data_IF_553146460958
#
_entry.id   IF_553146460958
#
_cell.length_a   1.000
_cell.length_b   1.000
_cell.length_c   1.000
_cell.angle_alpha   90.00
_cell.angle_beta   90.00
_cell.angle_gamma   90.00
#
_symmetry.space_group_name_H-M   'P 1'
#
loop_
_entity.id
_entity.type
_entity.pdbx_description
1 polymer ?
#
# COMPACT_ATOMS: atom_id res chain seq x y z
N UNK A 1 -18.07 67.64 -18.81
CA UNK A 1 -18.45 66.64 -17.46
C UNK A 1 -18.56 65.36 -17.95
N UNK A 2 -18.97 64.14 -17.79
CA UNK A 2 -17.65 63.42 -17.06
C UNK A 2 -17.68 61.76 -17.51
N UNK A 3 -15.96 61.90 -17.55
CA UNK A 3 -15.53 60.36 -18.40
C UNK A 3 -16.05 59.34 -17.50
N UNK A 4 -16.63 58.35 -17.78
CA UNK A 4 -16.72 57.15 -17.16
C UNK A 4 -15.44 56.10 -17.93
N UNK A 5 -14.72 56.23 -16.79
CA UNK A 5 -13.74 55.58 -16.61
C UNK A 5 -14.27 54.02 -16.11
N UNK A 6 -14.33 52.88 -17.35
CA UNK A 6 -14.51 51.98 -16.82
C UNK A 6 -13.29 50.90 -16.24
N UNK A 7 -13.68 50.99 -14.67
CA UNK A 7 -12.46 50.15 -14.40
C UNK A 7 -12.03 48.74 -14.92
N UNK A 8 -11.28 48.42 -15.94
CA UNK A 8 -10.77 47.28 -16.06
C UNK A 8 -9.42 46.81 -15.41
N UNK A 9 -9.47 47.13 -14.47
CA UNK A 9 -8.33 46.52 -13.25
C UNK A 9 -8.49 45.78 -12.45
N UNK A 10 -8.71 43.99 -12.75
CA UNK A 10 -8.59 43.45 -11.70
C UNK A 10 -8.98 41.85 -11.96
N UNK A 11 -9.05 41.93 -13.66
CA UNK A 11 -9.57 40.31 -14.45
C UNK A 11 -7.93 39.92 -14.59
N UNK A 12 -7.58 39.22 -13.08
CA UNK A 12 -6.27 38.25 -12.89
C UNK A 12 -6.68 37.49 -14.55
N UNK A 13 -5.12 37.29 -15.26
CA UNK A 13 -5.38 36.37 -16.88
C UNK A 13 -5.65 35.44 -16.36
N UNK A 14 -6.92 34.16 -16.91
CA UNK A 14 -7.41 32.90 -17.21
C UNK A 14 -5.86 31.94 -17.19
N UNK A 15 -5.22 31.88 -15.84
CA UNK A 15 -3.99 31.44 -16.45
C UNK A 15 -4.29 29.84 -16.60
N UNK A 16 -3.90 29.27 -17.48
CA UNK A 16 -4.29 27.56 -18.07
C UNK A 16 -3.63 26.80 -16.96
N UNK A 17 -4.54 25.77 -16.96
CA UNK A 17 -3.90 24.82 -15.50
C UNK A 17 -3.13 23.64 -16.41
N UNK A 18 -2.86 23.73 -17.49
CA UNK A 18 -2.08 22.61 -18.25
C UNK A 18 -0.76 22.84 -18.55
N UNK A 19 -0.21 24.61 -18.39
CA UNK A 19 0.86 24.76 -18.55
C UNK A 19 1.69 25.03 -17.20
N UNK A 20 0.88 24.68 -15.90
CA UNK A 20 1.31 25.00 -14.53
C UNK A 20 2.13 24.39 -13.95
N UNK A 21 3.39 24.63 -13.27
CA UNK A 21 4.25 24.04 -12.78
C UNK A 21 4.02 23.69 -11.61
N UNK A 22 4.71 22.06 -10.64
CA UNK A 22 4.16 21.60 -9.73
C UNK A 22 4.18 22.60 -8.45
N UNK A 23 4.81 23.64 -8.41
CA UNK A 23 5.16 24.79 -7.47
C UNK A 23 3.63 26.22 -7.44
N UNK A 24 3.31 26.08 -8.78
CA UNK A 24 1.86 26.82 -9.08
C UNK A 24 1.05 26.08 -8.73
N UNK A 25 0.74 24.75 -9.07
CA UNK A 25 -0.40 24.04 -8.00
C UNK A 25 -0.97 24.23 -6.79
N UNK A 26 0.09 24.05 -6.24
CA UNK A 26 0.41 24.02 -4.92
C UNK A 26 0.55 25.14 -4.36
N UNK A 27 0.94 26.42 -5.28
CA UNK A 27 0.53 28.11 -4.77
C UNK A 27 -1.20 28.28 -5.12
N UNK A 28 -1.07 28.23 -5.80
CA UNK A 28 -3.08 27.55 -5.89
C UNK A 28 -4.13 27.95 -5.04
N UNK A 29 -3.74 26.49 -4.72
CA UNK A 29 -4.26 25.55 -3.95
C UNK A 29 -3.88 26.26 -2.27
N UNK A 30 -2.66 26.66 -1.72
CA UNK A 30 -2.55 27.54 -0.60
C UNK A 30 -3.50 28.90 -0.75
N UNK A 31 -3.43 29.79 -2.03
CA UNK A 31 -4.18 31.25 -1.78
C UNK A 31 -5.43 30.52 -1.75
N UNK A 32 -6.20 29.76 -2.26
CA UNK A 32 -7.63 28.93 -2.21
C UNK A 32 -7.70 28.24 -0.69
N UNK A 33 -6.92 28.06 0.07
CA UNK A 33 -7.14 27.84 1.31
C UNK A 33 -6.90 29.05 2.49
N UNK A 34 -6.07 30.36 2.24
CA UNK A 34 -5.61 31.27 2.61
C UNK A 34 -6.84 32.51 1.95
N UNK A 35 -7.74 32.27 1.08
CA UNK A 35 -8.59 33.58 1.26
C UNK A 35 -10.18 33.24 2.32
N UNK A 36 -10.32 32.04 2.75
CA UNK A 36 -10.78 31.82 4.01
C UNK A 36 -10.55 31.08 5.19
N UNK A 37 -9.65 31.85 6.51
CA UNK A 37 -8.99 31.27 6.98
C UNK A 37 -9.55 30.62 8.18
N UNK A 38 -10.94 31.44 8.46
CA UNK A 38 -11.99 31.14 9.61
C UNK A 38 -12.87 29.43 9.18
N UNK A 39 -12.55 29.11 7.80
CA UNK A 39 -13.49 27.56 7.42
C UNK A 39 -12.30 26.31 7.80
N UNK A 40 -13.02 25.26 8.93
CA UNK A 40 -12.41 24.48 8.76
C UNK A 40 -11.92 23.61 7.97
N UNK A 41 -10.65 23.49 7.22
CA UNK A 41 -10.55 22.17 6.33
C UNK A 41 -10.80 20.72 7.10
N UNK A 42 -11.60 20.34 5.78
CA UNK A 42 -12.32 18.91 6.51
C UNK A 42 -11.25 18.16 5.06
N UNK A 43 -10.10 17.26 5.95
CA UNK A 43 -9.21 15.93 5.52
C UNK A 43 -10.31 15.17 5.79
N UNK A 44 -10.64 14.38 4.57
CA UNK A 44 -11.06 13.42 4.55
C UNK A 44 -10.58 12.45 4.96
N UNK A 45 -11.19 11.47 5.77
CA UNK A 45 -10.70 10.43 6.42
C UNK A 45 -10.34 9.30 5.29
N UNK A 46 -9.56 8.50 5.52
CA UNK A 46 -9.35 7.65 4.33
C UNK A 46 -10.78 6.78 4.53
N UNK A 47 -10.60 6.55 3.34
CA UNK A 47 -11.58 5.70 2.87
C UNK A 47 -12.16 4.74 3.16
N UNK A 48 -13.71 4.29 3.72
CA UNK A 48 -13.66 3.05 4.35
C UNK A 48 -13.96 2.12 3.47
N UNK A 49 -13.68 0.80 3.66
CA UNK A 49 -13.95 -0.40 2.51
C UNK A 49 -15.59 -0.73 2.68
N UNK A 50 -15.90 -0.77 1.37
CA UNK A 50 -17.53 -1.30 0.87
C UNK A 50 -17.70 -2.26 1.69
N UNK A 51 -18.24 -2.43 2.58
CA UNK A 51 -18.89 -3.88 2.93
C UNK A 51 -19.90 -4.21 2.53
N UNK A 52 -20.49 -5.11 2.54
CA UNK A 52 -21.83 -5.71 2.09
C UNK A 52 -22.91 -5.74 3.07
N UNK A 53 -24.02 -4.74 3.08
CA UNK A 53 -24.76 -4.74 4.09
C UNK A 53 -25.61 -5.78 5.23
N UNK A 54 -25.39 -5.61 6.22
CA UNK A 54 -25.57 -6.95 6.43
C UNK A 54 -27.18 -6.82 6.73
N UNK A 55 -27.86 -8.48 6.67
CA UNK A 55 -28.87 -8.72 6.61
C UNK A 55 -29.90 -8.17 7.58
N UNK A 56 -31.23 -7.77 7.14
CA UNK A 56 -32.58 -7.38 8.12
C UNK A 56 -32.74 -8.37 9.16
N UNK A 57 -32.58 -7.88 10.61
CA UNK A 57 -33.31 -9.04 11.26
C UNK A 57 -34.39 -9.25 11.32
N UNK A 58 -35.03 -8.79 10.74
CA UNK A 58 -36.92 -9.43 10.69
C UNK A 58 -37.46 -8.71 9.17
N UNK A 59 -37.82 -9.80 8.59
CA UNK A 59 -38.50 -10.12 7.57
C UNK A 59 -40.04 -9.57 7.88
N UNK A 60 -40.73 -8.30 7.77
CA UNK A 60 -42.22 -8.78 8.17
C UNK A 60 -43.07 -8.99 6.76
N UNK A 61 -42.91 -9.33 5.94
CA UNK A 61 -43.52 -9.38 4.26
C UNK A 61 -43.27 -11.19 3.85
N UNK A 62 -43.59 -11.23 5.02
CA UNK A 62 -43.36 -13.14 4.71
C UNK A 62 -44.74 -13.42 4.54
N UNK A 63 -45.27 -14.69 3.58
CA UNK A 63 -46.08 -14.89 3.25
C UNK A 63 -45.95 -16.29 3.62
N UNK A 64 -47.17 -17.17 4.26
CA UNK A 64 -47.17 -18.47 4.58
C UNK A 64 -46.54 -19.72 3.87
N UNK A 65 -45.73 -20.60 4.72
CA UNK A 65 -45.40 -21.45 4.08
C UNK A 65 -45.74 -22.54 2.80
N UNK A 66 -47.01 -22.49 2.94
CA UNK A 66 -47.75 -23.09 1.64
C UNK A 66 -48.43 -21.98 0.24
N UNK A 67 -48.04 -20.83 0.64
CA UNK A 67 -48.69 -19.87 -0.12
C UNK A 67 -48.01 -20.04 -1.52
N UNK A 68 -48.79 -19.94 -2.87
CA UNK A 68 -47.85 -20.31 -3.76
C UNK A 68 -46.91 -18.78 -4.06
N UNK A 69 -46.36 -19.37 -5.48
CA UNK A 69 -45.53 -18.24 -6.07
C UNK A 69 -46.29 -16.62 -6.01
N UNK A 70 -45.87 -16.14 -5.92
CA UNK A 70 -46.18 -14.19 -5.81
C UNK A 70 -45.72 -13.86 -7.20
N UNK A 71 -46.43 -12.53 -7.98
CA UNK A 71 -45.64 -12.02 -9.15
C UNK A 71 -44.09 -11.48 -8.80
N UNK A 72 -44.10 -10.83 -7.69
CA UNK A 72 -43.19 -10.43 -6.90
C UNK A 72 -41.67 -11.44 -6.43
N UNK A 73 -42.26 -12.44 -6.30
CA UNK A 73 -41.18 -13.03 -5.62
C UNK A 73 -39.85 -13.48 -6.76
N UNK A 74 -40.06 -13.15 -7.95
CA UNK A 74 -38.56 -13.43 -8.85
C UNK A 74 -37.54 -12.21 -8.36
N UNK A 75 -38.61 -11.33 -8.54
CA UNK A 75 -37.14 -9.67 -8.19
C UNK A 75 -37.18 -9.61 -7.07
N UNK A 76 -37.58 -10.65 -5.19
CA UNK A 76 -36.90 -10.90 -4.58
C UNK A 76 -36.21 -11.71 -4.45
N UNK A 77 -36.15 -12.79 -5.12
CA UNK A 77 -34.91 -13.92 -5.36
C UNK A 77 -33.67 -13.32 -5.61
N UNK A 78 -34.05 -12.51 -7.44
CA UNK A 78 -33.12 -11.63 -8.08
C UNK A 78 -32.31 -10.78 -7.23
N UNK A 79 -33.04 -10.10 -6.21
CA UNK A 79 -31.87 -9.29 -4.99
C UNK A 79 -31.48 -9.82 -4.09
N UNK A 80 -31.85 -10.65 -3.73
CA UNK A 80 -31.06 -11.72 -2.33
C UNK A 80 -29.97 -12.83 -3.24
N UNK A 81 -30.22 -13.34 -4.38
CA UNK A 81 -29.23 -13.68 -4.99
C UNK A 81 -27.71 -12.82 -5.42
N UNK A 82 -28.24 -11.87 -6.13
CA UNK A 82 -27.42 -10.47 -5.95
C UNK A 82 -26.27 -10.17 -4.51
N UNK A 83 -26.67 -9.55 -3.58
CA UNK A 83 -27.13 -9.77 -2.55
C UNK A 83 -25.73 -10.47 -1.97
N UNK A 84 -26.40 -12.12 -1.72
CA UNK A 84 -25.56 -13.20 -1.60
C UNK A 84 -24.22 -12.64 -2.08
N UNK A 85 -23.92 -13.21 -3.46
CA UNK A 85 -23.24 -13.15 -4.52
C UNK A 85 -22.13 -12.01 -3.67
N UNK A 86 -22.58 -10.55 -3.92
CA UNK A 86 -21.93 -9.80 -3.44
C UNK A 86 -20.86 -10.14 -2.02
N UNK A 87 -21.85 -10.53 -1.40
CA UNK A 87 -21.28 -10.91 0.24
C UNK A 87 -20.11 -12.23 0.00
N UNK A 88 -20.32 -12.91 -0.84
CA UNK A 88 -19.05 -14.09 -0.88
C UNK A 88 -17.90 -13.49 -1.69
N UNK A 89 -18.22 -13.21 -2.43
CA UNK A 89 -17.39 -12.39 -3.18
C UNK A 89 -16.45 -11.31 -2.41
N UNK A 90 -16.93 -10.67 -1.59
CA UNK A 90 -16.38 -10.09 -0.45
C UNK A 90 -15.69 -10.55 0.35
N UNK A 91 -16.39 -11.89 0.88
CA UNK A 91 -15.41 -12.54 2.00
C UNK A 91 -14.42 -13.23 1.40
N UNK A 92 -14.53 -13.53 -0.17
CA UNK A 92 -13.68 -14.52 -0.91
C UNK A 92 -12.54 -13.38 -0.65
N UNK A 93 -12.51 -12.29 -1.33
CA UNK A 93 -11.26 -10.95 -1.86
C UNK A 93 -10.55 -10.72 0.14
N UNK A 94 -11.70 -10.90 0.99
CA UNK A 94 -10.70 -10.23 2.40
C UNK A 94 -9.92 -11.29 2.47
N UNK A 95 -10.11 -12.74 2.53
CA UNK A 95 -9.69 -13.71 3.07
C UNK A 95 -8.58 -13.80 2.01
N UNK A 96 -8.41 -13.55 0.82
CA UNK A 96 -7.15 -13.47 -0.23
C UNK A 96 -5.89 -12.15 0.53
N UNK A 97 -6.69 -11.32 0.47
CA UNK A 97 -5.93 -9.99 1.04
C UNK A 97 -5.20 -10.49 2.64
N UNK A 98 -5.72 -10.75 3.34
CA UNK A 98 -5.54 -11.39 4.44
C UNK A 98 -4.13 -12.48 4.18
N UNK A 99 -4.57 -13.22 3.53
CA UNK A 99 -3.48 -14.48 3.33
C UNK A 99 -2.32 -13.73 3.08
N UNK A 100 -2.56 -12.76 1.66
CA UNK A 100 -1.49 -12.17 1.38
C UNK A 100 -0.90 -11.05 2.36
N UNK A 101 -1.51 -10.21 2.88
CA UNK A 101 -0.85 -9.15 4.57
C UNK A 101 -0.32 -10.19 5.04
N UNK A 102 -0.39 -11.35 5.78
CA UNK A 102 0.32 -12.61 6.87
C UNK A 102 1.31 -13.10 6.34
N UNK A 103 1.26 -13.29 4.84
CA UNK A 103 2.58 -13.78 4.66
C UNK A 103 3.69 -12.79 3.72
N UNK A 104 3.13 -11.44 3.78
CA UNK A 104 3.99 -10.45 3.41
C UNK A 104 4.84 -9.92 5.28
N UNK A 105 4.06 -10.38 5.51
CA UNK A 105 4.42 -9.81 7.04
C UNK A 105 5.45 -10.38 7.87
N UNK A 106 5.00 -12.01 7.42
CA UNK A 106 6.11 -13.21 7.99
C UNK A 106 7.26 -13.04 7.53
N UNK A 107 7.17 -12.81 5.52
CA UNK A 107 8.74 -12.65 5.05
C UNK A 107 9.80 -11.67 5.46
N UNK A 108 8.78 -10.45 5.74
CA UNK A 108 9.53 -9.10 6.27
C UNK A 108 10.32 -9.49 8.08
N UNK A 109 9.31 -10.23 8.71
CA UNK A 109 9.77 -10.60 9.83
C UNK A 109 11.46 -11.13 9.43
N UNK A 110 10.90 -12.58 9.21
CA UNK A 110 11.93 -13.47 8.87
C UNK A 110 13.58 -12.72 8.50
N UNK A 111 12.93 -11.61 7.47
CA UNK A 111 14.40 -10.86 6.59
C UNK A 111 14.74 -10.15 7.82
N UNK A 112 14.28 -9.32 8.64
CA UNK A 112 14.57 -8.67 9.70
C UNK A 112 15.68 -9.50 10.71
N UNK A 113 15.19 -10.99 11.32
CA UNK A 113 15.44 -11.32 12.08
C UNK A 113 17.12 -11.55 11.69
N UNK A 114 17.11 -12.38 10.59
CA UNK A 114 18.17 -12.61 9.29
C UNK A 114 19.60 -11.60 9.69
N UNK A 115 18.84 -10.34 9.23
CA UNK A 115 19.76 -9.21 9.15
C UNK A 115 20.38 -8.52 10.89
N UNK A 116 19.14 -8.97 11.55
CA UNK A 116 19.53 -8.74 13.24
C UNK A 116 20.55 -9.70 13.56
N UNK A 117 20.15 -10.92 13.21
CA UNK A 117 21.22 -11.98 13.55
C UNK A 117 23.15 -11.80 13.39
N UNK A 118 22.92 -11.34 11.98
CA UNK A 118 24.03 -11.00 11.21
C UNK A 118 24.51 -9.59 12.01
N UNK A 119 23.85 -8.43 12.15
CA UNK A 119 24.10 -7.14 12.86
C UNK A 119 24.39 -7.60 14.16
N UNK A 120 23.73 -8.63 14.99
CA UNK A 120 24.44 -8.91 16.33
C UNK A 120 25.70 -9.58 16.70
N UNK A 121 26.13 -10.99 15.86
CA UNK A 121 27.33 -11.39 15.60
C UNK A 121 28.46 -10.00 15.35
N UNK A 122 28.16 -9.48 14.38
CA UNK A 122 29.06 -8.18 13.90
C UNK A 122 29.38 -7.23 15.09
N UNK A 123 28.47 -7.05 16.03
CA UNK A 123 28.20 -6.09 17.00
C UNK A 123 28.76 -6.89 18.14
N UNK A 124 28.88 -8.05 18.32
CA UNK A 124 29.34 -8.90 19.29
C UNK A 124 30.87 -8.76 19.04
N UNK A 125 31.49 -8.95 18.24
CA UNK A 125 33.13 -8.98 17.52
C UNK A 125 33.23 -7.74 18.09
N UNK A 126 32.40 -6.72 17.54
CA UNK A 126 33.79 -5.17 17.92
C UNK A 126 33.13 -5.10 19.16
N UNK A 127 32.35 -4.99 20.07
CA UNK A 127 32.22 -5.16 21.57
C UNK A 127 33.92 -6.05 22.12
N UNK A 128 33.67 -7.73 21.46
CA UNK A 128 34.83 -8.34 22.12
C UNK A 128 36.45 -7.33 22.15
N UNK A 129 36.70 -7.10 20.65
CA UNK A 129 37.70 -5.93 20.22
C UNK A 129 38.18 -5.01 21.28
N UNK A 130 36.83 -3.81 21.55
CA UNK A 130 36.94 -3.00 21.96
C UNK A 130 37.32 -3.30 23.54
N UNK A 131 36.28 -4.34 24.39
CA UNK A 131 37.45 -4.78 25.50
C UNK A 131 38.15 -4.87 25.57
N UNK A 132 38.77 -6.18 25.18
CA UNK A 132 40.34 -6.26 24.66
C UNK A 132 41.40 -5.24 24.19
N UNK A 133 41.13 -3.84 23.05
CA UNK A 133 41.75 -3.05 23.47
C UNK A 133 41.66 -2.07 24.43
N UNK A 134 40.97 -1.82 25.40
CA UNK A 134 40.43 -1.46 26.99
C UNK A 134 41.36 -2.13 27.43
N UNK A 135 41.61 -3.63 27.92
CA UNK A 135 42.33 -4.33 29.26
C UNK A 135 43.97 -3.95 28.60
N UNK A 136 44.00 -4.56 27.03
CA UNK A 136 45.96 -3.67 26.73
C UNK A 136 46.09 -2.80 26.99
N UNK A 137 45.35 -1.54 26.93
CA UNK A 137 45.77 -0.01 26.98
C UNK A 137 46.16 0.43 29.18
N UNK A 138 44.96 -0.63 29.43
CA UNK A 138 45.03 -0.78 31.13
C UNK A 138 46.33 -1.42 31.69
N UNK A 139 46.86 -2.17 30.85
CA UNK A 139 48.18 -2.93 31.35
C UNK A 139 49.41 -2.72 30.81
N UNK A 140 49.64 -1.29 30.17
CA UNK A 140 50.70 -0.51 30.02
C UNK A 140 50.88 -0.77 28.52
N UNK A 141 50.47 -1.47 27.43
CA UNK A 141 50.97 -1.21 26.12
C UNK A 141 50.82 -0.27 25.34
N UNK A 142 51.76 0.30 24.87
CA UNK A 142 52.61 1.57 24.01
C UNK A 142 51.51 1.37 22.70
N UNK A 143 50.48 2.29 23.18
CA UNK A 143 49.62 2.56 21.82
C UNK A 143 50.31 2.72 20.16
N UNK A 144 51.07 2.48 20.09
CA UNK A 144 51.92 3.11 18.98
C UNK A 144 52.17 1.51 17.92
N UNK A 145 52.21 0.33 18.46
CA UNK A 145 52.92 -0.72 17.99
C UNK A 145 51.80 -1.69 17.18
N UNK A 146 50.73 -1.31 17.31
CA UNK A 146 49.67 -2.26 16.64
C UNK A 146 48.52 -1.53 15.77
N UNK A 147 48.94 -0.96 14.97
CA UNK A 147 48.17 -0.90 13.36
C UNK A 147 48.60 -1.98 12.74
N UNK A 148 47.99 -3.22 12.93
CA UNK A 148 48.05 -4.40 12.34
C UNK A 148 46.46 -4.50 11.60
N UNK A 149 46.20 -3.64 10.62
CA UNK A 149 44.85 -3.46 9.83
C UNK A 149 45.19 -5.04 9.39
N UNK A 150 44.85 -5.76 9.32
CA UNK A 150 44.18 -7.40 8.87
C UNK A 150 43.12 -7.17 8.72
N UNK A 151 43.27 -6.47 7.13
CA UNK A 151 42.04 -6.64 6.79
C UNK A 151 41.00 -7.81 5.85
N UNK A 152 40.36 -8.13 6.73
CA UNK A 152 39.73 -10.07 6.91
C UNK A 152 38.34 -9.24 5.71
N UNK A 153 38.52 -9.03 4.56
CA UNK A 153 37.58 -9.14 3.44
C UNK A 153 36.67 -10.58 3.76
N UNK A 154 36.16 -11.11 4.30
CA UNK A 154 35.31 -11.99 4.28
C UNK A 154 34.25 -11.56 3.55
N UNK A 155 34.18 -11.67 2.27
CA UNK A 155 33.24 -11.85 1.18
C UNK A 155 32.27 -13.10 1.36
N UNK A 156 31.36 -13.33 2.78
CA UNK A 156 30.20 -14.00 2.19
C UNK A 156 29.54 -13.73 1.35
N UNK A 157 29.81 -14.79 0.03
CA UNK A 157 29.66 -15.40 -1.40
C UNK A 157 28.07 -15.51 -0.76
N UNK A 158 26.45 -15.17 -0.71
CA UNK A 158 25.52 -15.51 -0.81
C UNK A 158 25.54 -15.89 -2.59
N UNK A 159 25.58 -17.15 -2.70
CA UNK A 159 25.26 -17.02 -4.82
C UNK A 159 23.55 -16.50 -4.48
N UNK A 160 23.46 -15.53 -5.18
CA UNK A 160 21.98 -15.57 -5.54
C UNK A 160 21.86 -15.98 -7.08
N UNK A 161 21.35 -17.15 -7.37
CA UNK A 161 21.23 -18.18 -8.86
C UNK A 161 19.98 -16.61 -8.95
N UNK A 162 20.43 -16.57 -10.35
CA UNK A 162 18.93 -16.07 -10.88
C UNK A 162 18.10 -16.85 -10.97
N UNK A 163 16.89 -16.83 -10.54
CA UNK A 163 15.79 -17.33 -11.07
C UNK A 163 15.12 -17.21 -12.66
N UNK A 164 15.81 -18.31 -13.50
CA UNK A 164 15.01 -18.75 -14.85
C UNK A 164 13.83 -18.96 -14.72
N UNK A 165 12.76 -18.15 -14.98
CA UNK A 165 11.11 -17.65 -15.09
C UNK A 165 11.12 -18.38 -15.94
N UNK A 166 11.12 -19.76 -16.82
CA UNK A 166 10.58 -20.29 -18.15
C UNK A 166 8.65 -19.51 -17.91
N UNK A 167 8.95 -18.44 -18.88
CA UNK A 167 7.15 -17.99 -19.14
C UNK A 167 6.96 -19.28 -20.44
N UNK A 168 6.41 -20.29 -19.62
CA UNK A 168 5.56 -20.69 -20.57
C UNK A 168 4.62 -20.30 -21.16
N UNK A 169 4.27 -19.64 -22.12
CA UNK A 169 3.48 -18.95 -22.47
C UNK A 169 2.46 -20.59 -23.83
N UNK A 170 1.70 -21.13 -23.02
CA UNK A 170 0.67 -22.02 -24.18
C UNK A 170 -0.31 -20.82 -24.76
N UNK A 171 -0.16 -21.03 -26.03
CA UNK A 171 -0.70 -19.99 -27.28
C UNK A 171 -1.35 -21.39 -27.79
N UNK A 172 -2.71 -21.56 -27.02
CA UNK A 172 -3.67 -22.17 -27.51
C UNK A 172 -4.36 -21.13 -28.95
N UNK A 173 -3.76 -21.61 -30.02
CA UNK A 173 -4.90 -21.30 -31.02
C UNK A 173 -5.94 -22.00 -31.64
N UNK A 174 -6.87 -22.20 -31.44
CA UNK A 174 -8.32 -22.51 -31.52
C UNK A 174 -7.93 -22.67 -33.05
N UNK A 175 -7.89 -23.42 -33.94
CA UNK A 175 -8.34 -23.75 -35.26
C UNK A 175 -9.84 -24.77 -35.48
N UNK A 176 -10.68 -24.22 -35.83
CA UNK A 176 -11.91 -24.55 -36.67
C UNK A 176 -10.94 -25.73 -37.46
N UNK A 177 -12.14 -26.57 -37.15
CA UNK A 177 -12.49 -27.25 -38.67
C UNK A 177 -14.25 -27.43 -38.96
N UNK A 178 -14.39 -27.04 -39.98
CA UNK A 178 -15.61 -27.35 -40.78
C UNK A 178 -16.16 -28.74 -41.17
N UNK A 179 -16.93 -29.02 -40.66
CA UNK A 179 -16.91 -30.24 -41.33
C UNK A 179 -19.08 -31.19 -40.88
N UNK A 180 -19.57 -31.24 -42.14
CA UNK A 180 -21.11 -31.92 -42.01
C UNK A 180 -22.11 -31.26 -41.30
#
# INVERSE_FOLDING_TARGET
>A
MGDAEDSEEGRVPAVNPYKMGTYDLVRMRINKLMEKPDVPVVIPESSRRKEPKAPPDFVRNVWGSAAGVGSGDFHIYRGIRRREYARLEFIEQQAKEKAKADAYIAEHEAKNRAIEEKRAKKRAKRQKRKEARKRKRKDGADPRTTDDDSSDQEIENTGSKPDETKSDSTTEKGGDPESE
#
